data_IF_132175950904
#
_entry.id   IF_132175950904
#
_cell.length_a   1.000
_cell.length_b   1.000
_cell.length_c   1.000
_cell.angle_alpha   90.00
_cell.angle_beta   90.00
_cell.angle_gamma   90.00
#
_symmetry.space_group_name_H-M   'P 1'
#
loop_
_entity.id
_entity.type
_entity.pdbx_description
1 polymer ?
#
# COMPACT_ATOMS: atom_id res chain seq x y z
N UNK A 1 3.85 -12.25 -13.66
CA UNK A 1 3.94 -13.17 -12.69
C UNK A 1 4.32 -12.95 -11.18
N UNK A 2 5.28 -12.32 -11.10
CA UNK A 2 5.82 -12.33 -9.33
C UNK A 2 4.86 -11.17 -8.81
N UNK A 3 4.53 -10.11 -9.60
CA UNK A 3 3.89 -9.12 -8.70
C UNK A 3 2.82 -9.60 -8.23
N UNK A 4 1.87 -10.24 -9.11
CA UNK A 4 0.55 -10.94 -8.61
C UNK A 4 0.95 -11.91 -7.61
N UNK A 5 1.68 -12.92 -7.69
CA UNK A 5 1.44 -13.51 -6.54
C UNK A 5 2.23 -12.76 -5.15
N UNK A 6 2.76 -11.81 -5.44
CA UNK A 6 3.48 -11.16 -4.33
C UNK A 6 2.43 -9.91 -3.72
N UNK A 7 1.77 -9.76 -4.37
CA UNK A 7 0.37 -8.96 -4.19
C UNK A 7 -0.83 -8.95 -3.57
N UNK A 8 -1.15 -10.28 -4.30
CA UNK A 8 -2.24 -11.37 -3.87
C UNK A 8 -2.23 -12.48 -2.90
N UNK A 9 -0.97 -12.83 -2.50
CA UNK A 9 -0.45 -13.88 -2.22
C UNK A 9 0.24 -13.77 -0.81
N UNK A 10 1.53 -13.50 -1.16
CA UNK A 10 2.56 -13.59 -0.36
C UNK A 10 2.06 -12.27 0.99
N UNK A 11 1.56 -11.20 0.31
CA UNK A 11 1.67 -9.99 1.31
C UNK A 11 0.14 -10.30 2.64
N UNK A 12 -0.92 -11.04 2.06
CA UNK A 12 -2.35 -11.21 2.73
C UNK A 12 -1.90 -12.30 3.30
N UNK A 13 -0.56 -13.04 3.17
CA UNK A 13 -0.51 -14.15 4.02
C UNK A 13 0.28 -13.76 5.25
N UNK A 14 1.21 -13.41 5.00
CA UNK A 14 2.18 -12.90 5.87
C UNK A 14 1.72 -11.57 7.09
N UNK A 15 0.83 -11.27 6.31
CA UNK A 15 0.04 -10.32 6.94
C UNK A 15 -0.66 -10.62 7.86
N UNK A 16 -1.59 -11.36 7.60
CA UNK A 16 -2.81 -12.46 8.33
C UNK A 16 -1.75 -13.74 9.47
N UNK A 17 -0.75 -13.87 8.89
CA UNK A 17 -0.07 -15.36 9.34
C UNK A 17 0.22 -14.41 11.04
N UNK A 18 0.85 -13.21 11.10
CA UNK A 18 1.40 -12.32 12.28
C UNK A 18 0.08 -12.05 13.06
N UNK A 19 -0.85 -12.15 12.53
CA UNK A 19 -1.72 -11.65 13.71
C UNK A 19 -2.93 -12.91 14.36
N UNK A 20 -2.04 -13.84 13.77
CA UNK A 20 -3.00 -15.85 14.06
C UNK A 20 -2.67 -15.64 15.80
N UNK A 21 -4.01 -16.17 16.26
CA UNK A 21 -3.57 -16.08 17.90
C UNK A 21 -4.16 -14.67 18.75
N UNK A 22 -4.24 -13.65 17.62
CA UNK A 22 -4.39 -12.24 18.89
C UNK A 22 -5.39 -11.92 17.94
N UNK A 23 -6.40 -10.80 18.62
CA UNK A 23 -7.29 -10.20 18.01
C UNK A 23 -7.07 -9.07 17.23
N UNK A 24 -6.50 -9.20 16.01
CA UNK A 24 -6.24 -7.74 15.44
C UNK A 24 -6.84 -5.95 15.38
N UNK A 25 -8.02 -5.98 16.01
CA UNK A 25 -8.38 -4.78 16.60
C UNK A 25 -8.12 -4.38 18.12
N UNK A 26 -7.08 -5.30 18.72
CA UNK A 26 -6.98 -4.76 20.35
C UNK A 26 -5.51 -3.97 20.17
N UNK A 27 -4.60 -4.50 19.05
CA UNK A 27 -3.35 -4.33 19.24
C UNK A 27 -2.77 -4.20 18.01
N UNK A 28 -1.49 -3.30 17.40
CA UNK A 28 -0.95 -3.51 16.64
C UNK A 28 0.48 -4.90 16.37
N UNK A 29 0.90 -4.86 15.21
CA UNK A 29 1.71 -5.63 14.59
C UNK A 29 3.23 -5.69 15.87
N UNK A 30 3.93 -4.53 16.26
CA UNK A 30 4.68 -4.45 17.04
C UNK A 30 4.56 -4.88 18.51
N UNK A 31 3.32 -5.21 18.53
CA UNK A 31 2.68 -5.17 20.26
C UNK A 31 2.44 -6.86 20.12
N UNK A 32 2.05 -7.29 19.11
CA UNK A 32 1.43 -8.55 18.87
C UNK A 32 2.87 -9.67 19.04
N UNK A 33 4.14 -8.82 17.83
CA UNK A 33 4.91 -9.42 17.90
C UNK A 33 5.97 -9.99 18.94
N UNK A 34 5.96 -8.70 19.92
CA UNK A 34 6.23 -8.55 21.94
C UNK A 34 5.64 -9.75 22.26
N UNK A 35 3.97 -9.53 22.66
CA UNK A 35 3.47 -10.92 23.24
C UNK A 35 3.41 -12.41 22.82
N UNK A 36 3.21 -12.21 21.67
CA UNK A 36 3.59 -13.76 21.21
C UNK A 36 4.68 -13.93 20.91
N UNK A 37 5.83 -13.27 21.05
CA UNK A 37 7.55 -13.74 21.15
C UNK A 37 7.78 -13.96 19.28
N UNK A 38 6.78 -13.50 18.61
CA UNK A 38 7.29 -13.53 17.14
C UNK A 38 8.04 -12.61 16.82
N UNK A 39 9.06 -11.88 16.97
CA UNK A 39 9.45 -10.47 16.50
C UNK A 39 10.70 -11.26 15.33
N UNK A 40 11.07 -12.25 15.16
CA UNK A 40 11.80 -12.99 13.79
C UNK A 40 10.64 -12.74 12.75
N UNK A 41 9.31 -13.32 12.92
CA UNK A 41 8.39 -12.93 11.79
C UNK A 41 7.77 -11.63 11.51
N UNK A 42 7.85 -10.20 12.30
CA UNK A 42 7.73 -9.29 12.42
C UNK A 42 8.71 -8.82 11.60
N UNK A 43 9.83 -8.48 12.46
CA UNK A 43 10.87 -8.12 10.96
C UNK A 43 11.10 -9.17 9.51
N UNK A 44 10.71 -10.32 9.40
CA UNK A 44 10.78 -10.89 8.05
C UNK A 44 9.31 -10.39 7.04
N UNK A 45 8.21 -10.05 7.95
CA UNK A 45 7.24 -8.98 7.24
C UNK A 45 7.15 -7.41 7.06
N UNK A 46 8.08 -6.80 8.10
CA UNK A 46 8.69 -5.75 7.45
C UNK A 46 9.79 -5.89 6.06
N UNK A 47 10.68 -6.72 6.17
CA UNK A 47 11.29 -6.86 5.23
C UNK A 47 10.89 -6.89 3.78
N UNK A 48 10.15 -8.11 4.33
CA UNK A 48 9.05 -8.40 2.40
C UNK A 48 8.43 -7.75 1.81
N UNK A 49 7.38 -7.06 2.70
CA UNK A 49 6.31 -6.09 2.80
C UNK A 49 7.00 -4.58 2.26
N UNK A 50 7.47 -4.22 3.74
CA UNK A 50 8.19 -2.79 3.20
C UNK A 50 8.96 -2.99 2.06
N UNK A 51 9.64 -4.40 2.01
CA UNK A 51 10.88 -3.94 1.00
C UNK A 51 10.04 -4.00 -0.43
N UNK A 52 9.01 -4.78 -0.64
CA UNK A 52 8.18 -5.03 -2.12
C UNK A 52 7.59 -3.88 -2.10
N UNK A 53 7.02 -2.92 -1.15
CA UNK A 53 6.20 -1.66 -1.48
C UNK A 53 7.27 -0.51 -1.97
N UNK A 54 8.44 -0.55 -0.78
CA UNK A 54 9.64 0.66 -1.55
C UNK A 54 9.86 0.39 -2.77
N UNK A 55 10.26 -1.28 -3.10
CA UNK A 55 10.71 -1.54 -4.45
C UNK A 55 9.55 -0.85 -5.51
N UNK A 56 8.34 -0.70 -5.73
CA UNK A 56 7.38 -0.57 -6.20
C UNK A 56 7.17 1.31 -6.18
N UNK A 57 7.34 1.58 -5.11
CA UNK A 57 7.16 3.36 -4.88
C UNK A 57 8.22 3.75 -5.11
N UNK A 58 9.56 3.34 -5.49
CA UNK A 58 10.75 4.00 -5.71
C UNK A 58 11.21 3.67 -7.41
N UNK A 59 10.37 3.06 -8.03
CA UNK A 59 9.63 3.11 -9.74
C UNK A 59 9.05 4.71 -10.33
N UNK A 60 8.56 5.14 -9.26
CA UNK A 60 7.23 6.71 -9.69
C UNK A 60 8.35 7.50 -8.52
N UNK A 61 8.72 7.50 -7.50
CA UNK A 61 9.15 8.39 -6.58
C UNK A 61 10.38 8.14 -5.72
N UNK A 62 11.46 7.96 -6.71
CA UNK A 62 12.88 7.23 -5.75
C UNK A 62 13.39 7.98 -4.15
N UNK A 63 13.08 9.41 -4.21
CA UNK A 63 13.70 9.79 -3.01
C UNK A 63 12.61 10.13 -2.03
N UNK A 64 11.24 9.93 -2.18
CA UNK A 64 10.25 9.83 -1.05
C UNK A 64 9.94 8.43 -0.79
N UNK A 65 10.39 7.31 -2.06
CA UNK A 65 10.63 6.18 -1.12
C UNK A 65 11.52 5.48 -0.20
N UNK A 66 12.80 6.42 -0.55
CA UNK A 66 14.03 6.63 0.70
C UNK A 66 13.55 7.04 1.83
N UNK A 67 13.13 7.85 2.02
CA UNK A 67 12.15 8.77 3.27
C UNK A 67 11.68 8.05 3.67
N UNK A 68 10.59 7.27 3.05
CA UNK A 68 9.75 6.28 3.86
C UNK A 68 10.19 4.82 4.70
N UNK A 69 11.07 4.67 3.94
CA UNK A 69 12.13 3.04 4.23
C UNK A 69 13.25 3.64 5.35
N UNK A 70 13.50 4.83 5.24
CA UNK A 70 14.36 5.42 6.12
C UNK A 70 13.59 5.59 7.92
N UNK A 71 12.19 6.04 7.66
CA UNK A 71 11.43 6.52 8.81
C UNK A 71 10.77 4.98 8.98
N UNK A 72 10.45 3.98 8.51
CA UNK A 72 10.28 2.56 9.05
C UNK A 72 11.37 1.72 9.47
N UNK A 73 12.77 2.03 8.78
CA UNK A 73 13.66 1.10 9.42
C UNK A 73 14.16 2.07 10.49
N UNK A 74 13.98 3.04 10.95
CA UNK A 74 14.15 3.81 12.48
C UNK A 74 13.34 3.49 13.01
N UNK A 75 11.99 3.37 12.95
CA UNK A 75 11.03 2.52 13.67
C UNK A 75 11.28 1.25 14.08
N UNK A 76 11.41 0.30 12.93
CA UNK A 76 11.91 -1.10 13.25
C UNK A 76 13.13 -1.61 14.14
N UNK A 77 14.32 -0.30 14.03
CA UNK A 77 15.03 -0.43 15.15
C UNK A 77 14.72 0.38 16.23
N UNK A 78 13.90 0.45 16.83
CA UNK A 78 13.12 0.76 18.18
C UNK A 78 12.58 0.29 18.93
N UNK A 79 12.82 -0.42 19.81
CA UNK A 79 12.23 -0.82 21.09
C UNK A 79 10.60 -0.71 21.37
N UNK A 80 9.89 -1.04 21.02
CA UNK A 80 8.40 -0.88 21.30
C UNK A 80 8.09 -1.32 22.48
N UNK A 81 8.71 -1.22 23.74
CA UNK A 81 8.72 -1.89 25.15
C UNK A 81 7.83 -0.70 25.93
N UNK A 82 6.35 0.11 26.05
CA UNK A 82 6.10 0.98 26.34
C UNK A 82 6.03 1.20 28.40
N UNK A 83 5.81 0.19 28.83
CA UNK A 83 6.20 -0.94 30.22
C UNK A 83 7.63 0.22 30.76
N UNK A 84 8.73 -0.12 29.90
CA UNK A 84 9.86 -0.47 30.58
C UNK A 84 10.65 1.04 29.70
N UNK A 85 10.26 1.22 28.57
CA UNK A 85 10.89 2.44 27.37
C UNK A 85 9.85 3.23 27.08
N UNK A 86 9.13 4.14 27.63
CA UNK A 86 7.69 4.37 26.85
C UNK A 86 8.94 5.61 26.45
N UNK A 87 9.78 6.24 26.59
CA UNK A 87 10.32 7.38 25.32
C UNK A 87 10.55 6.79 24.19
N UNK A 88 11.27 5.87 24.10
CA UNK A 88 11.20 4.47 22.80
C UNK A 88 10.68 4.36 22.02
N UNK A 89 9.40 4.06 22.76
CA UNK A 89 7.85 3.23 22.04
C UNK A 89 7.16 4.78 21.64
N UNK A 90 7.15 5.75 22.12
CA UNK A 90 6.47 6.79 21.80
C UNK A 90 6.98 7.46 19.95
N UNK A 91 8.75 7.68 20.22
CA UNK A 91 9.57 7.51 19.15
C UNK A 91 9.13 7.01 17.86
N UNK A 92 8.98 5.32 18.60
CA UNK A 92 8.97 4.02 17.26
C UNK A 92 7.15 4.33 16.82
N UNK A 93 6.22 4.60 17.72
CA UNK A 93 4.82 5.31 17.39
C UNK A 93 4.94 6.61 16.16
N UNK A 94 5.73 7.62 16.18
CA UNK A 94 5.80 8.76 15.88
C UNK A 94 6.34 8.51 14.68
N UNK A 95 7.37 7.50 14.47
CA UNK A 95 8.42 7.40 13.10
C UNK A 95 7.15 6.32 12.32
N UNK A 96 6.85 5.56 12.33
CA UNK A 96 5.87 4.40 11.93
C UNK A 96 4.93 5.43 11.41
N UNK A 97 3.86 6.33 11.96
CA UNK A 97 3.26 7.41 11.54
C UNK A 97 3.13 8.17 10.73
N UNK A 98 4.46 8.50 10.65
CA UNK A 98 5.48 9.11 9.65
C UNK A 98 5.83 9.02 8.56
N UNK A 99 6.28 7.58 8.58
CA UNK A 99 6.20 6.78 7.60
C UNK A 99 5.11 6.01 6.64
N UNK A 100 4.03 6.01 7.56
CA UNK A 100 2.99 5.73 6.65
C UNK A 100 2.20 6.69 6.16
N UNK A 101 1.91 7.89 6.83
CA UNK A 101 1.83 9.17 6.15
C UNK A 101 2.01 9.60 5.50
N UNK A 102 3.12 9.29 4.95
CA UNK A 102 4.38 10.31 4.22
C UNK A 102 4.23 9.05 2.92
N UNK A 103 3.92 7.69 2.76
CA UNK A 103 3.92 6.79 1.70
C UNK A 103 2.33 6.53 1.55
N UNK A 104 1.21 7.28 2.04
CA UNK A 104 -0.38 7.23 2.31
C UNK A 104 -0.35 9.09 1.22
N UNK A 105 0.37 9.73 1.38
CA UNK A 105 0.74 11.15 0.32
C UNK A 105 0.83 10.67 -1.01
N UNK A 106 1.89 9.99 -1.21
CA UNK A 106 2.12 9.47 -2.33
C UNK A 106 1.51 8.99 -3.23
N UNK A 107 0.69 7.41 -2.57
CA UNK A 107 -0.12 6.52 -3.10
C UNK A 107 -0.98 7.63 -3.81
N UNK A 108 -1.71 8.93 -2.70
CA UNK A 108 -2.73 10.07 -2.89
C UNK A 108 -2.42 10.30 -4.50
N UNK A 109 -0.91 11.10 -4.13
CA UNK A 109 -0.74 11.71 -5.16
C UNK A 109 -0.40 10.77 -6.89
N UNK A 110 -0.01 9.57 -6.35
CA UNK A 110 0.35 8.69 -8.06
C UNK A 110 -1.11 8.71 -8.50
N UNK A 111 -2.23 8.27 -7.74
CA UNK A 111 -3.49 8.23 -8.15
C UNK A 111 -3.86 9.55 -8.48
N UNK A 112 -3.80 10.46 -7.97
CA UNK A 112 -4.04 11.93 -8.95
C UNK A 112 -3.52 11.83 -9.93
N UNK A 113 -2.60 12.05 -10.58
CA UNK A 113 -1.67 11.92 -11.49
C UNK A 113 -2.29 11.19 -12.33
N UNK A 114 -2.54 9.74 -12.24
CA UNK A 114 -2.83 8.79 -12.97
C UNK A 114 -4.53 9.22 -13.49
N UNK A 115 -5.22 9.59 -12.47
CA UNK A 115 -6.48 10.59 -12.82
C UNK A 115 -6.38 11.58 -13.87
N UNK A 116 -5.57 12.60 -13.53
CA UNK A 116 -5.66 13.41 -14.73
C UNK A 116 -4.76 12.97 -15.90
N UNK A 117 -4.07 12.62 -15.84
CA UNK A 117 -3.51 11.87 -17.00
C UNK A 117 -4.60 11.53 -18.15
N UNK A 118 -5.06 12.42 -18.72
CA UNK A 118 -5.85 12.21 -20.04
C UNK A 118 -4.88 11.82 -21.53
N UNK A 119 -6.17 10.14 -21.12
CA UNK A 119 -5.53 9.75 -22.57
C UNK A 119 -6.14 10.35 -23.84
N UNK A 120 -5.19 10.35 -25.19
CA UNK A 120 -5.16 11.34 -25.98
C UNK A 120 -5.92 9.90 -26.73
N UNK A 121 -7.21 10.92 -27.32
CA UNK A 121 -8.28 10.13 -27.87
C UNK A 121 -7.81 8.67 -29.07
N UNK A 122 -7.64 7.74 -27.96
CA UNK A 122 -7.32 6.16 -29.07
C UNK A 122 -8.86 6.36 -29.92
N UNK A 123 -8.40 6.59 -31.18
CA UNK A 123 -10.22 5.72 -32.46
C UNK A 123 -9.90 4.75 -32.27
N UNK A 124 -10.85 3.81 -31.60
CA UNK A 124 -11.28 2.83 -31.88
C UNK A 124 -11.88 2.11 -32.66
N UNK A 125 -11.43 1.06 -33.96
CA UNK A 125 -11.78 0.55 -34.85
C UNK A 125 -12.91 -0.28 -33.72
N UNK A 126 -14.30 -0.22 -34.22
CA UNK A 126 -15.41 -0.98 -33.85
C UNK A 126 -15.31 -2.55 -34.38
N UNK A 127 -15.17 -3.14 -33.68
CA UNK A 127 -15.03 -4.81 -33.77
C UNK A 127 -16.29 -5.41 -33.07
N UNK A 128 -17.27 -5.86 -33.51
CA UNK A 128 -18.59 -6.30 -33.11
C UNK A 128 -17.97 -7.61 -32.43
N UNK A 129 -18.08 -7.87 -31.04
CA UNK A 129 -18.45 -9.10 -30.44
C UNK A 129 -19.09 -9.54 -29.09
N UNK A 130 -19.64 -10.37 -29.11
CA UNK A 130 -20.82 -10.85 -28.18
C UNK A 130 -20.29 -11.47 -26.99
N UNK A 131 -19.44 -10.84 -25.82
CA UNK A 131 -18.73 -11.14 -24.46
C UNK A 131 -18.95 -9.74 -23.79
N UNK A 132 -20.25 -9.08 -23.77
CA UNK A 132 -20.21 -7.55 -23.66
C UNK A 132 -20.05 -7.67 -21.93
N UNK A 133 -19.91 -7.90 -21.18
CA UNK A 133 -19.88 -7.70 -19.63
C UNK A 133 -19.01 -7.47 -19.11
N UNK A 134 -17.91 -8.57 -19.32
CA UNK A 134 -16.63 -9.22 -19.07
C UNK A 134 -15.61 -7.75 -19.55
N UNK A 135 -15.51 -7.94 -20.89
CA UNK A 135 -14.89 -6.89 -21.69
C UNK A 135 -15.26 -5.50 -21.61
N UNK A 136 -16.24 -5.32 -21.38
CA UNK A 136 -16.66 -3.63 -20.51
C UNK A 136 -16.03 -3.28 -19.33
N UNK A 137 -16.05 -4.34 -18.79
CA UNK A 137 -15.13 -4.13 -16.97
C UNK A 137 -14.11 -3.97 -17.14
N UNK A 138 -12.97 -4.84 -18.03
CA UNK A 138 -11.89 -4.62 -18.64
C UNK A 138 -11.72 -3.25 -19.09
N UNK A 139 -12.35 -2.96 -20.19
CA UNK A 139 -12.29 -2.04 -21.14
C UNK A 139 -12.54 -0.58 -20.88
N UNK A 140 -13.50 -0.71 -19.52
CA UNK A 140 -13.37 0.62 -18.76
C UNK A 140 -12.17 0.86 -17.82
N UNK A 141 -11.53 -0.71 -17.46
CA UNK A 141 -10.36 -0.24 -16.78
C UNK A 141 -8.87 0.21 -17.56
N UNK A 142 -9.11 -0.23 -18.39
CA UNK A 142 -7.97 0.27 -19.82
C UNK A 142 -7.23 1.82 -19.70
N UNK A 143 -8.12 2.93 -19.40
CA UNK A 143 -8.19 4.53 -19.49
C UNK A 143 -7.03 4.48 -18.44
N UNK A 144 -6.27 5.07 -18.08
CA UNK A 144 -5.65 6.01 -17.15
C UNK A 144 -6.26 6.30 -15.74
N UNK A 145 -7.66 7.45 -16.09
CA UNK A 145 -8.42 7.96 -15.76
C UNK A 145 -9.34 7.32 -14.88
N UNK A 146 -9.93 5.64 -15.87
CA UNK A 146 -10.67 5.03 -14.57
C UNK A 146 -10.13 4.51 -13.88
N UNK A 147 -8.54 4.18 -13.88
CA UNK A 147 -7.92 2.99 -12.82
C UNK A 147 -7.30 4.42 -11.45
N UNK A 148 -7.09 5.77 -12.16
CA UNK A 148 -7.06 6.63 -11.24
C UNK A 148 -8.24 6.86 -10.41
N UNK A 149 -9.50 7.15 -10.52
CA UNK A 149 -10.58 6.88 -10.25
C UNK A 149 -10.63 5.72 -9.09
N UNK A 150 -10.50 4.14 -9.49
CA UNK A 150 -10.51 3.11 -8.80
C UNK A 150 -9.44 3.14 -7.87
N UNK A 151 -8.61 3.77 -8.18
CA UNK A 151 -7.14 3.74 -6.77
C UNK A 151 -7.44 5.40 -5.74
N UNK A 152 -8.59 6.21 -6.26
CA UNK A 152 -8.76 7.02 -5.04
C UNK A 152 -10.22 6.46 -4.74
N UNK A 153 -10.68 5.65 -4.90
CA UNK A 153 -12.06 5.34 -4.45
C UNK A 153 -11.08 4.05 -2.96
N UNK A 154 -10.78 3.32 -4.18
CA UNK A 154 -9.68 2.46 -2.98
C UNK A 154 -9.37 2.95 -1.72
N UNK A 155 -8.63 4.17 -1.94
CA UNK A 155 -7.55 4.81 -1.14
C UNK A 155 -9.04 5.70 0.46
N UNK A 156 -9.86 6.28 -0.39
CA UNK A 156 -10.96 6.36 0.27
C UNK A 156 -11.42 5.65 1.25
N UNK A 157 -11.91 4.46 0.84
CA UNK A 157 -12.53 3.68 1.81
C UNK A 157 -11.38 2.85 2.84
N UNK A 158 -10.42 2.91 2.38
CA UNK A 158 -9.33 2.28 3.46
C UNK A 158 -9.17 3.43 4.18
N UNK A 159 -8.75 4.62 4.07
CA UNK A 159 -9.05 5.62 5.18
C UNK A 159 -9.98 5.54 5.95
N UNK A 160 -11.12 5.31 5.45
CA UNK A 160 -12.55 5.54 5.97
C UNK A 160 -12.61 4.24 7.09
N UNK A 161 -12.21 3.38 6.63
CA UNK A 161 -11.82 2.11 7.39
C UNK A 161 -11.17 2.37 8.36
N UNK A 162 -9.95 2.92 8.15
CA UNK A 162 -9.10 2.92 9.30
C UNK A 162 -8.88 4.06 9.99
N UNK A 163 -9.70 5.14 9.99
CA UNK A 163 -10.59 6.12 10.56
C UNK A 163 -11.30 5.25 11.95
N UNK A 164 -12.47 4.61 11.31
CA UNK A 164 -13.72 4.10 11.70
C UNK A 164 -13.11 3.03 12.71
N UNK A 165 -11.94 2.04 12.56
CA UNK A 165 -11.23 1.21 13.27
C UNK A 165 -10.35 2.15 14.71
N UNK A 166 -10.06 3.16 14.00
CA UNK A 166 -9.30 3.98 15.51
C UNK A 166 -9.90 4.97 15.97
N UNK A 167 -11.08 5.24 15.81
CA UNK A 167 -12.20 5.60 16.81
C UNK A 167 -12.57 4.51 17.70
N UNK A 168 -12.80 3.90 16.57
CA UNK A 168 -13.89 1.96 17.73
C UNK A 168 -12.95 1.76 18.92
N UNK A 169 -11.42 1.78 18.41
CA UNK A 169 -10.48 0.95 18.90
C UNK A 169 -9.53 1.75 20.12
N UNK A 170 -9.79 3.50 19.94
CA UNK A 170 -8.78 4.62 20.73
C UNK A 170 -7.18 4.17 20.37
N UNK A 171 -6.94 3.16 19.45
CA UNK A 171 -5.73 2.72 19.20
C UNK A 171 -5.06 2.55 17.43
N UNK A 172 -4.18 2.31 16.91
CA UNK A 172 -3.32 2.33 16.15
C UNK A 172 -3.28 0.82 15.96
N UNK A 173 -3.81 0.06 15.27
CA UNK A 173 -4.24 -1.57 15.33
C UNK A 173 -3.87 -2.19 14.55
N UNK A 174 -3.35 -3.73 14.26
CA UNK A 174 -3.17 -4.25 13.14
C UNK A 174 -4.52 -4.72 11.94
N UNK A 175 -5.63 -4.31 12.26
CA UNK A 175 -6.36 -4.10 10.96
C UNK A 175 -5.91 -3.14 10.26
N UNK A 176 -5.74 -2.29 10.66
CA UNK A 176 -5.67 -1.13 9.90
C UNK A 176 -3.98 -1.10 9.06
N UNK A 177 -3.11 -1.76 10.02
CA UNK A 177 -1.97 -2.05 9.08
C UNK A 177 -2.24 -3.18 7.97
N UNK A 178 -3.14 -3.78 7.96
CA UNK A 178 -3.71 -5.29 7.18
C UNK A 178 -4.16 -4.35 5.97
N UNK A 179 -4.76 -3.51 6.42
CA UNK A 179 -6.24 -3.00 5.64
C UNK A 179 -5.11 -1.72 4.40
N UNK A 180 -4.31 -1.18 4.88
CA UNK A 180 -3.05 -0.46 4.11
C UNK A 180 -2.32 -1.00 3.59
N UNK A 181 -1.74 -2.02 4.30
CA UNK A 181 -0.35 -2.56 3.29
C UNK A 181 -1.46 -3.55 2.15
N UNK A 182 -2.36 -3.63 2.15
CA UNK A 182 -2.95 -4.13 1.32
C UNK A 182 -3.37 -3.60 -0.20
N UNK A 183 -4.20 -2.88 0.55
CA UNK A 183 -4.68 -1.65 -0.53
C UNK A 183 -3.39 -0.99 -0.99
N UNK A 184 -2.05 -1.00 -0.41
CA UNK A 184 -0.99 -0.59 -1.30
C UNK A 184 -1.02 -1.22 -2.45
N UNK A 185 -0.66 -2.30 -1.97
CA UNK A 185 -0.37 -3.39 -3.10
C UNK A 185 -1.10 -3.71 -3.91
N UNK A 186 -2.63 -3.77 -3.80
CA UNK A 186 -3.70 -3.27 -4.94
C UNK A 186 -3.24 -1.89 -5.72
N UNK A 187 -2.81 -1.18 -5.09
CA UNK A 187 -2.76 0.19 -5.83
C UNK A 187 -1.46 -0.25 -6.88
N UNK A 188 -0.45 -0.30 -6.60
CA UNK A 188 1.29 -1.02 -7.40
C UNK A 188 0.58 -1.62 -8.57
N UNK A 189 -0.34 -2.88 -8.06
CA UNK A 189 -0.73 -3.30 -8.84
C UNK A 189 -1.56 -2.78 -10.11
N UNK A 190 -1.83 -1.86 -10.04
CA UNK A 190 -3.35 -0.78 -10.34
C UNK A 190 -2.23 0.13 -11.66
N UNK A 191 -1.03 0.87 -11.15
CA UNK A 191 -0.18 2.12 -11.16
C UNK A 191 0.96 1.14 -12.72
N UNK A 192 0.98 0.06 -12.60
CA UNK A 192 2.58 -1.15 -13.50
C UNK A 192 1.71 -0.84 -14.92
N UNK A 193 0.50 -0.96 -15.62
CA UNK A 193 -0.16 -0.98 -16.98
C UNK A 193 0.33 0.46 -17.13
N UNK A 194 0.74 1.56 -16.60
CA UNK A 194 0.99 3.34 -16.65
C UNK A 194 2.21 3.69 -17.34
N UNK A 195 3.39 2.58 -16.54
CA UNK A 195 4.70 2.67 -16.67
C UNK A 195 4.83 2.21 -18.28
N UNK A 196 4.17 0.80 -18.67
CA UNK A 196 5.13 0.32 -20.05
C UNK A 196 4.53 1.62 -21.40
N UNK A 197 3.50 1.75 -21.07
CA UNK A 197 3.07 3.51 -22.19
C UNK A 197 3.76 4.43 -22.07
N UNK A 198 4.05 5.03 -20.71
CA UNK A 198 5.18 6.09 -20.38
C UNK A 198 6.46 5.82 -21.59
N UNK A 199 7.09 4.14 -21.19
CA UNK A 199 8.77 4.10 -21.74
C UNK A 199 8.68 3.66 -22.99
N UNK A 200 7.39 3.59 -23.65
CA UNK A 200 7.26 3.45 -25.08
C UNK A 200 7.22 4.63 -26.21
N UNK A 201 7.15 5.94 -25.05
CA UNK A 201 7.43 7.31 -25.82
C UNK A 201 7.86 8.13 -24.49
N UNK A 202 9.07 8.03 -25.04
CA UNK A 202 10.66 8.74 -24.28
C UNK A 202 10.57 10.37 -24.69
N UNK A 203 9.99 10.87 -25.12
CA UNK A 203 9.74 12.24 -26.29
C UNK A 203 9.26 13.32 -25.60
N UNK A 204 7.80 12.39 -25.23
CA UNK A 204 6.46 13.17 -24.46
C UNK A 204 6.62 14.43 -23.05
N UNK A 205 7.45 14.06 -22.22
CA UNK A 205 7.94 14.31 -21.07
C UNK A 205 9.26 15.91 -20.83
N UNK A 206 9.31 15.65 -21.92
CA UNK A 206 10.04 17.36 -21.74
C UNK A 206 9.12 19.22 -21.81
#
# INVERSE_FOLDING_TARGET
MIRWIFTFVLLPFFSFSLTRGSNPFSSNFSSISIALHRREEFFLWCLLCGGFLYSQLSLYRPRQAKCCLLLLTAAALLPYAPEHLPVCAILHTLLALAAALLFLYNLFYLSLQLYFSSPAPVRYSQTNSHTAFFSKLTHSLDSPAARGRLCLLLLWISCVFCLDSWILSGIINSAMEICLTLTAGVLFWLFFPSLRLASNHPHSLL
#
